data_IF_601036940533
#
_entry.id   IF_601036940533
#
_cell.length_a   1.000
_cell.length_b   1.000
_cell.length_c   1.000
_cell.angle_alpha   90.00
_cell.angle_beta   90.00
_cell.angle_gamma   90.00
#
_symmetry.space_group_name_H-M   'P 1'
#
loop_
_entity.id
_entity.type
_entity.pdbx_description
1 polymer ?
#
# COMPACT_ATOMS: atom_id res chain seq x y z
N UNK A 1 21.59 5.52 -6.46
CA UNK A 1 20.65 5.78 -7.15
C UNK A 1 19.66 6.39 -5.72
N UNK A 2 18.62 7.35 -6.35
CA UNK A 2 17.49 7.68 -5.39
C UNK A 2 16.31 6.74 -5.39
N UNK A 3 15.96 7.01 -3.80
CA UNK A 3 15.30 6.18 -3.50
C UNK A 3 13.87 6.60 -2.88
N UNK A 4 12.93 6.37 -2.81
CA UNK A 4 11.49 7.29 -2.45
C UNK A 4 10.81 6.00 -1.16
N UNK A 5 10.68 5.78 0.07
CA UNK A 5 10.13 5.19 0.90
C UNK A 5 8.22 5.71 1.17
N UNK A 6 7.66 5.20 0.47
CA UNK A 6 5.98 5.72 1.06
C UNK A 6 5.24 4.83 1.66
N UNK A 7 5.06 5.58 2.81
CA UNK A 7 4.03 4.62 3.66
C UNK A 7 2.31 5.09 3.71
N UNK A 8 1.72 4.22 3.64
CA UNK A 8 -0.25 4.23 3.17
C UNK A 8 -0.56 3.68 4.52
N UNK A 9 -1.37 4.43 4.42
CA UNK A 9 -2.81 3.71 5.56
C UNK A 9 -3.95 3.54 4.95
N UNK A 10 -4.09 2.66 5.32
CA UNK A 10 -5.71 1.70 4.39
C UNK A 10 -6.48 1.33 5.90
N UNK A 11 -7.82 2.09 5.53
CA UNK A 11 -8.70 2.36 6.94
C UNK A 11 -9.98 1.76 6.29
N UNK A 12 -11.01 0.58 7.46
CA UNK A 12 -12.06 0.12 6.25
C UNK A 12 -12.56 -0.94 6.52
N UNK A 13 -11.44 -1.47 6.39
CA UNK A 13 -11.67 -3.24 6.65
C UNK A 13 -11.52 -3.74 7.91
N UNK A 14 -11.92 -5.13 7.66
CA UNK A 14 -11.97 -5.91 8.97
C UNK A 14 -11.15 -6.78 8.91
N UNK A 15 -11.24 -7.91 10.31
CA UNK A 15 -10.18 -8.97 10.41
C UNK A 15 -10.80 -9.87 9.49
N UNK A 16 -11.76 -10.06 9.39
CA UNK A 16 -12.22 -11.37 8.19
C UNK A 16 -11.95 -11.00 6.62
N UNK A 17 -11.99 -9.63 6.43
CA UNK A 17 -11.81 -8.87 4.99
C UNK A 17 -10.26 -9.52 4.73
N UNK A 18 -9.46 -8.96 5.61
CA UNK A 18 -7.57 -9.00 5.82
C UNK A 18 -7.54 -10.31 5.62
N UNK A 19 -7.61 -11.45 6.76
CA UNK A 19 -7.72 -12.67 6.53
C UNK A 19 -7.72 -12.86 4.77
N UNK A 20 -8.80 -12.83 4.03
CA UNK A 20 -9.40 -13.92 3.47
C UNK A 20 -8.39 -12.57 1.99
N UNK A 21 -7.74 -11.50 2.06
CA UNK A 21 -7.56 -11.26 0.92
C UNK A 21 -5.98 -10.67 0.44
N UNK A 22 -5.24 -10.93 2.26
CA UNK A 22 -3.90 -10.39 2.82
C UNK A 22 -2.90 -11.01 1.61
N UNK A 23 -2.96 -12.60 1.35
CA UNK A 23 -1.80 -13.20 0.45
C UNK A 23 -2.15 -12.57 -0.50
N UNK A 24 -3.27 -12.63 -1.94
CA UNK A 24 -3.07 -12.09 -2.92
C UNK A 24 -2.79 -10.48 -3.22
N UNK A 25 -2.96 -9.58 -1.81
CA UNK A 25 -2.89 -8.37 -2.28
C UNK A 25 -1.34 -8.56 -2.11
N UNK A 26 -0.05 -9.10 -1.35
CA UNK A 26 0.94 -9.08 -1.18
C UNK A 26 1.45 -9.74 -2.42
N UNK A 27 0.86 -10.80 -2.81
CA UNK A 27 1.07 -11.22 -4.47
C UNK A 27 1.05 -10.43 -5.50
N UNK A 28 0.02 -9.54 -5.60
CA UNK A 28 -0.40 -8.61 -6.75
C UNK A 28 1.32 -7.22 -6.68
N UNK A 29 0.96 -6.86 -5.10
CA UNK A 29 1.92 -5.75 -4.76
C UNK A 29 3.58 -6.37 -5.65
N UNK A 30 3.98 -7.86 -5.50
CA UNK A 30 5.36 -8.52 -5.78
C UNK A 30 5.80 -8.62 -6.82
N UNK A 31 4.25 -8.42 -7.80
CA UNK A 31 3.78 -8.93 -9.38
C UNK A 31 4.71 -7.53 -10.17
N UNK A 32 4.93 -6.41 -9.09
CA UNK A 32 5.08 -5.29 -9.99
C UNK A 32 6.45 -4.55 -9.69
N UNK A 33 7.30 -4.70 -10.95
CA UNK A 33 8.82 -5.06 -10.47
C UNK A 33 9.26 -2.94 -10.41
N UNK A 34 8.77 -2.17 -10.44
CA UNK A 34 9.06 -0.58 -10.39
C UNK A 34 8.50 -0.45 -8.61
N UNK A 35 7.56 -1.36 -7.86
CA UNK A 35 7.85 -1.44 -6.96
C UNK A 35 9.00 -2.86 -6.02
N UNK A 36 10.12 -1.83 -5.88
CA UNK A 36 11.81 -2.55 -5.47
C UNK A 36 11.80 -3.05 -3.90
N UNK A 37 10.28 -2.78 -3.37
CA UNK A 37 10.30 -3.50 -1.91
C UNK A 37 8.86 -2.96 -1.70
N UNK A 38 7.85 -4.31 -1.06
CA UNK A 38 6.81 -3.89 -0.65
C UNK A 38 6.51 -4.68 0.80
N UNK A 39 5.57 -4.28 1.76
CA UNK A 39 5.28 -4.77 2.78
C UNK A 39 4.10 -4.03 3.25
N UNK A 40 2.80 -5.33 3.62
CA UNK A 40 1.50 -4.94 4.43
C UNK A 40 1.47 -5.62 5.59
N UNK A 41 1.02 -4.77 6.78
CA UNK A 41 1.01 -5.40 7.88
C UNK A 41 -0.54 -5.05 8.50
N UNK A 42 -1.19 -6.20 8.99
CA UNK A 42 -2.43 -5.73 9.90
C UNK A 42 -2.21 -5.20 10.70
N UNK A 43 -3.38 -4.05 11.17
CA UNK A 43 -2.61 -3.48 12.85
C UNK A 43 -4.29 -4.07 13.46
N UNK A 44 -4.95 -4.78 13.93
CA UNK A 44 -6.45 -4.97 14.52
C UNK A 44 -6.77 -3.92 15.49
N UNK A 45 -6.08 -3.71 15.97
CA UNK A 45 -6.17 -2.82 17.45
C UNK A 45 -6.75 -1.54 16.55
N UNK A 46 -5.68 -0.85 16.08
CA UNK A 46 -6.24 0.39 14.93
C UNK A 46 -7.06 -0.04 13.88
N UNK A 47 -7.63 -0.94 13.24
CA UNK A 47 -8.46 -1.61 12.32
C UNK A 47 -7.29 -0.69 10.90
N UNK A 48 -6.21 -0.93 10.99
CA UNK A 48 -5.58 -0.06 10.08
C UNK A 48 -4.66 -1.51 9.37
N UNK A 49 -4.73 -1.42 7.89
CA UNK A 49 -3.43 -1.91 7.09
C UNK A 49 -2.06 -1.19 6.25
N UNK A 50 -1.42 -1.27 7.08
CA UNK A 50 -0.03 -0.43 6.64
C UNK A 50 0.26 -1.20 5.37
N UNK A 51 0.59 -0.25 4.62
CA UNK A 51 1.83 -0.25 3.44
C UNK A 51 3.10 0.47 3.20
N UNK A 52 4.01 -0.50 3.02
CA UNK A 52 5.37 0.24 3.02
C UNK A 52 6.03 0.02 1.21
N UNK A 53 6.05 0.71 0.78
CA UNK A 53 6.64 0.76 -0.58
C UNK A 53 8.10 1.58 -1.00
N UNK A 54 8.82 1.07 -1.05
CA UNK A 54 10.00 1.37 -1.73
C UNK A 54 10.18 1.64 -3.43
N UNK A 55 10.09 2.80 -4.26
CA UNK A 55 10.53 3.16 -5.31
C UNK A 55 12.17 3.45 -5.90
N UNK A 56 12.13 3.47 -6.75
CA UNK A 56 13.48 4.08 -7.50
C UNK A 56 12.65 5.37 -7.82
N UNK A 57 13.15 6.53 -7.75
CA UNK A 57 12.88 8.05 -8.18
C UNK A 57 13.69 9.07 -6.95
N UNK A 58 13.44 10.44 -7.11
CA UNK A 58 14.18 11.27 -6.60
C UNK A 58 12.88 12.49 -5.95
N UNK A 59 11.93 12.21 -6.46
CA UNK A 59 10.92 13.42 -6.17
C UNK A 59 9.73 12.41 -5.36
N UNK A 60 9.82 12.65 -4.31
CA UNK A 60 8.43 11.93 -3.36
C UNK A 60 6.98 11.95 -3.48
N UNK A 61 6.63 13.04 -4.05
CA UNK A 61 5.63 13.94 -4.22
C UNK A 61 5.27 12.93 -5.57
N UNK A 62 5.76 12.99 -6.51
CA UNK A 62 5.35 11.87 -7.46
C UNK A 62 5.68 10.54 -7.66
N UNK A 63 6.79 10.34 -6.56
CA UNK A 63 6.64 8.37 -5.88
C UNK A 63 5.37 8.16 -5.69
N UNK A 64 5.26 9.17 -4.59
CA UNK A 64 3.95 8.42 -3.38
C UNK A 64 2.55 8.34 -4.19
N UNK A 65 2.45 9.21 -5.49
CA UNK A 65 1.07 9.52 -5.93
C UNK A 65 1.00 8.21 -6.74
N UNK A 66 2.34 7.69 -7.49
CA UNK A 66 2.09 6.46 -8.38
C UNK A 66 2.22 5.06 -7.23
N UNK A 67 2.22 5.54 -6.38
CA UNK A 67 2.21 4.21 -4.79
C UNK A 67 0.86 4.17 -4.84
N UNK A 68 0.57 5.49 -4.39
CA UNK A 68 -0.91 5.17 -4.24
C UNK A 68 -1.44 4.51 -5.27
N UNK A 69 -1.57 4.81 -6.22
CA UNK A 69 -2.55 4.54 -7.21
C UNK A 69 -2.27 2.87 -7.91
N UNK A 70 -1.26 2.37 -7.49
CA UNK A 70 -0.58 1.17 -7.46
C UNK A 70 -1.44 0.42 -6.44
N UNK A 71 -1.24 0.73 -5.11
CA UNK A 71 -1.48 -0.09 -4.02
C UNK A 71 -3.55 -0.04 -3.84
N UNK A 72 -3.90 0.84 -4.90
CA UNK A 72 -5.53 1.05 -4.83
C UNK A 72 -5.57 -0.09 -6.05
N UNK A 73 -5.18 -0.05 -6.97
CA UNK A 73 -5.51 -1.35 -7.58
C UNK A 73 -5.11 -3.11 -7.36
N UNK A 74 -4.27 -2.61 -6.57
CA UNK A 74 -3.91 -4.07 -5.60
C UNK A 74 -5.15 -4.41 -5.16
N UNK A 75 -5.11 -3.62 -4.25
CA UNK A 75 -6.25 -3.65 -2.67
C UNK A 75 -7.46 -3.81 -3.76
N UNK A 76 -8.20 -3.37 -4.29
CA UNK A 76 -9.15 -3.36 -5.50
C UNK A 76 -9.16 -4.96 -6.04
N UNK A 77 -8.39 -5.58 -6.41
CA UNK A 77 -7.73 -6.99 -6.79
C UNK A 77 -8.24 -7.88 -5.57
N UNK A 78 -7.68 -7.48 -4.40
CA UNK A 78 -7.02 -8.69 -3.56
C UNK A 78 -8.76 -8.67 -2.72
N UNK A 79 -9.42 -7.40 -2.18
CA UNK A 79 -9.89 -7.68 -0.79
C UNK A 79 -11.40 -7.36 -1.85
N UNK A 80 -11.88 -6.71 -3.05
CA UNK A 80 -13.01 -6.14 -3.33
C UNK A 80 -14.09 -5.39 -2.37
N UNK A 81 -13.35 -4.36 -2.15
CA UNK A 81 -14.18 -3.54 -1.37
C UNK A 81 -15.14 -2.23 -1.99
N UNK A 82 -15.95 -1.65 -1.71
CA UNK A 82 -16.34 -0.35 -1.86
C UNK A 82 -15.76 1.02 -1.33
N UNK A 83 -15.09 1.53 -2.52
CA UNK A 83 -14.33 3.08 -2.15
C UNK A 83 -15.36 3.64 -1.35
N UNK A 84 -16.26 3.68 -0.86
CA UNK A 84 -17.36 4.11 0.16
C UNK A 84 -16.65 3.70 1.37
N UNK A 85 -16.20 2.42 1.50
CA UNK A 85 -16.34 1.56 2.92
C UNK A 85 -14.64 2.23 3.83
N UNK A 86 -14.13 2.30 2.38
CA UNK A 86 -12.13 2.30 2.83
C UNK A 86 -11.96 3.95 2.19
N UNK A 87 -10.95 4.19 3.22
CA UNK A 87 -10.03 4.97 2.95
C UNK A 87 -8.40 4.81 2.98
N UNK A 88 -8.04 5.57 1.78
CA UNK A 88 -6.66 5.52 1.83
C UNK A 88 -5.95 6.71 2.25
N UNK A 89 -4.83 6.89 2.80
CA UNK A 89 -3.75 8.00 3.14
C UNK A 89 -2.44 7.91 3.06
N UNK A 90 -1.96 8.74 2.28
CA UNK A 90 -0.17 8.71 2.41
C UNK A 90 -0.05 8.87 3.78
N UNK A 91 0.59 8.23 5.01
CA UNK A 91 1.28 8.39 5.76
C UNK A 91 2.78 9.50 6.13
N UNK A 92 3.70 9.11 4.97
CA UNK A 92 4.84 9.90 4.47
C UNK A 92 5.50 9.63 3.18
N UNK A 93 6.10 10.04 2.56
CA UNK A 93 6.69 10.10 1.69
C UNK A 93 8.31 10.90 1.63
N UNK A 94 9.12 9.58 1.66
CA UNK A 94 10.40 10.47 2.34
C UNK A 94 11.79 9.84 1.60
N UNK A 95 12.90 10.48 0.93
CA UNK A 95 14.15 9.83 0.59
C UNK A 95 14.78 9.11 1.33
N UNK A 96 15.61 7.90 0.92
CA UNK A 96 15.74 6.89 1.37
C UNK A 96 17.56 6.69 0.78
N UNK A 97 18.07 6.56 1.28
CA UNK A 97 19.59 5.84 1.07
C UNK A 97 19.43 4.93 0.99
#
# INVERSE_FOLDING_TARGET
MARVRTRISITGFNDAEITEGMADFRQYLSERPWLTESSAEWNPLESELLVTIKTEGDDPKLESEGVLDEVWDCAIAAFRFSSEQVAFGILEAQPVA
#
